data_IF_162954770194
#
_entry.id   IF_162954770194
#
_cell.length_a   1.000
_cell.length_b   1.000
_cell.length_c   1.000
_cell.angle_alpha   90.00
_cell.angle_beta   90.00
_cell.angle_gamma   90.00
#
_symmetry.space_group_name_H-M   'P 1'
#
loop_
_entity.id
_entity.type
_entity.pdbx_description
1 polymer ?
#
# COMPACT_ATOMS: atom_id res chain seq x y z
N UNK A 1 14.60 -3.57 4.88
CA UNK A 1 13.84 -2.55 3.85
C UNK A 1 13.25 -3.14 2.52
N UNK A 2 14.85 -3.29 1.65
CA UNK A 2 14.78 -4.26 0.03
C UNK A 2 13.89 -5.22 0.37
N UNK A 3 14.19 -6.61 1.02
CA UNK A 3 12.87 -7.26 1.00
C UNK A 3 11.65 -6.95 1.34
N UNK A 4 11.24 -5.82 2.10
CA UNK A 4 9.88 -6.04 2.22
C UNK A 4 9.20 -5.22 0.99
N UNK A 5 9.76 -4.01 0.07
CA UNK A 5 9.66 -3.88 -1.11
C UNK A 5 9.41 -4.79 -2.30
N UNK A 6 10.22 -5.98 -2.35
CA UNK A 6 10.35 -6.73 -3.64
C UNK A 6 9.27 -7.39 -2.95
N UNK A 7 8.79 -8.02 -1.65
CA UNK A 7 7.67 -8.47 -1.54
C UNK A 7 6.54 -8.23 -2.02
N UNK A 8 6.40 -6.87 -1.70
CA UNK A 8 5.51 -6.02 -2.25
C UNK A 8 5.14 -5.66 -3.55
N UNK A 9 6.86 -5.31 -4.70
CA UNK A 9 5.70 -5.99 -5.75
C UNK A 9 5.95 -6.97 -6.15
N UNK A 10 6.15 -8.37 -5.52
CA UNK A 10 5.71 -9.47 -6.05
C UNK A 10 4.06 -9.86 -6.12
N UNK A 11 3.98 -9.41 -4.80
CA UNK A 11 2.55 -9.29 -4.66
C UNK A 11 1.57 -8.63 -5.44
N UNK A 12 1.79 -7.45 -5.79
CA UNK A 12 1.82 -6.51 -6.45
C UNK A 12 1.22 -6.91 -8.07
N UNK A 13 2.48 -7.21 -8.88
CA UNK A 13 2.70 -7.92 -9.86
C UNK A 13 1.48 -9.26 -10.07
N UNK A 14 1.77 -10.42 -9.11
CA UNK A 14 1.10 -11.59 -9.45
C UNK A 14 -0.83 -11.41 -9.10
N UNK A 15 -1.20 -10.76 -8.37
CA UNK A 15 -2.51 -10.48 -8.32
C UNK A 15 -3.06 -8.70 -8.15
N UNK A 16 -4.04 -8.74 -9.40
CA UNK A 16 -4.55 -7.68 -9.29
C UNK A 16 -5.65 -6.59 -8.32
N UNK A 17 -5.77 -8.13 -7.55
CA UNK A 17 -6.60 -7.41 -6.44
C UNK A 17 -5.69 -6.92 -5.68
N UNK A 18 -4.62 -6.79 -5.03
CA UNK A 18 -3.78 -5.97 -4.52
C UNK A 18 -3.51 -4.98 -4.42
N UNK A 19 -3.97 -4.21 -2.80
CA UNK A 19 -3.52 -2.56 -2.98
C UNK A 19 -2.85 -2.02 -1.61
N UNK A 20 -1.88 -1.76 -2.12
CA UNK A 20 -0.70 -0.96 -0.92
C UNK A 20 -1.25 0.29 -0.48
N UNK A 21 -1.90 0.65 0.93
CA UNK A 21 -2.77 1.72 1.37
C UNK A 21 -2.22 2.20 2.85
N UNK A 22 -1.86 3.29 2.69
CA UNK A 22 -1.35 3.90 4.10
C UNK A 22 -0.77 5.43 3.61
N UNK A 23 -0.73 5.77 5.41
CA UNK A 23 0.19 7.29 4.88
C UNK A 23 1.84 7.16 4.83
N UNK A 24 2.01 7.67 3.69
CA UNK A 24 3.40 8.47 3.24
C UNK A 24 4.17 7.17 2.50
N UNK A 25 3.05 6.60 2.17
CA UNK A 25 3.26 5.35 0.81
C UNK A 25 4.11 5.56 -0.32
N UNK A 26 3.35 7.07 -0.66
CA UNK A 26 3.64 7.77 -2.26
C UNK A 26 4.43 8.84 -1.60
N UNK A 27 4.74 9.13 -0.15
CA UNK A 27 5.66 10.06 0.03
C UNK A 27 7.38 10.30 -0.61
N UNK A 28 8.17 11.57 -0.53
CA UNK A 28 9.27 11.37 -0.87
C UNK A 28 10.25 10.21 -0.06
N UNK A 29 9.60 9.87 1.16
CA UNK A 29 10.68 8.83 2.37
C UNK A 29 10.15 7.49 1.98
N UNK A 30 8.82 7.38 1.69
CA UNK A 30 8.56 6.02 0.79
C UNK A 30 8.31 4.98 2.33
N UNK A 31 7.89 5.40 3.46
CA UNK A 31 7.75 4.50 4.52
C UNK A 31 9.05 4.19 4.80
N UNK A 32 10.10 4.64 4.86
CA UNK A 32 11.43 4.01 4.97
C UNK A 32 12.24 3.34 3.99
N UNK A 33 11.97 3.81 2.72
CA UNK A 33 12.17 3.34 1.72
C UNK A 33 11.65 2.04 1.03
N UNK A 34 10.40 1.52 1.84
CA UNK A 34 9.84 -0.25 1.17
C UNK A 34 8.99 0.49 0.58
N UNK A 35 8.69 1.13 0.13
CA UNK A 35 7.17 1.51 -0.78
C UNK A 35 7.99 1.97 -2.45
N UNK A 36 9.71 1.97 -2.16
CA UNK A 36 9.94 3.09 -3.59
C UNK A 36 9.37 2.18 -4.51
N UNK A 37 9.13 3.22 -5.83
CA UNK A 37 9.30 2.68 -7.29
C UNK A 37 8.04 1.95 -7.70
N UNK A 38 7.19 2.00 -6.47
CA UNK A 38 5.31 1.19 -6.71
C UNK A 38 4.59 1.82 -7.06
N UNK A 39 4.34 2.83 -6.82
CA UNK A 39 3.47 3.95 -7.27
C UNK A 39 4.60 4.08 -9.33
N UNK A 40 5.31 4.26 -9.14
CA UNK A 40 5.38 4.37 -10.42
C UNK A 40 5.73 3.39 -12.00
N UNK A 41 5.55 1.48 -11.12
CA UNK A 41 4.85 0.50 -11.40
C UNK A 41 3.68 0.27 -11.55
N UNK A 42 2.78 0.52 -10.37
CA UNK A 42 1.76 -0.55 -10.51
C UNK A 42 0.56 0.97 -10.42
N UNK A 43 0.51 2.17 -10.90
CA UNK A 43 0.08 3.27 -10.58
C UNK A 43 -0.86 3.46 -9.22
N UNK A 44 -0.99 4.64 -9.27
CA UNK A 44 -2.25 5.26 -8.10
C UNK A 44 -3.24 4.75 -8.13
N UNK A 45 -4.25 3.31 -8.41
CA UNK A 45 -5.37 2.65 -8.28
C UNK A 45 -4.60 2.17 -7.51
N UNK A 46 -3.38 1.24 -7.54
CA UNK A 46 -2.93 0.13 -6.33
C UNK A 46 -1.77 0.69 -5.54
N UNK A 47 -1.38 1.98 -5.43
CA UNK A 47 -0.86 2.65 -4.40
C UNK A 47 -1.30 3.60 -3.91
N UNK A 48 -1.92 3.56 -2.76
CA UNK A 48 -2.74 4.85 -2.47
C UNK A 48 -2.46 5.11 -1.08
N UNK A 49 -2.21 6.41 -1.34
CA UNK A 49 -1.87 7.82 0.49
C UNK A 49 -2.78 8.19 0.94
N UNK A 50 -3.02 8.11 2.21
CA UNK A 50 -4.21 8.36 2.85
C UNK A 50 -3.55 9.80 3.87
N UNK A 51 -4.77 10.39 4.38
CA UNK A 51 -4.54 11.38 5.28
C UNK A 51 -4.59 10.68 7.03
N UNK A 52 -4.14 11.33 7.83
CA UNK A 52 -3.40 10.89 9.09
C UNK A 52 -5.03 10.50 10.18
N UNK A 53 -5.55 9.67 9.42
CA UNK A 53 -6.41 8.75 10.25
C UNK A 53 -6.14 7.10 10.01
N UNK A 54 -5.58 6.15 11.08
CA UNK A 54 -5.50 4.80 10.75
C UNK A 54 -6.55 4.17 11.01
N UNK A 55 -7.09 4.50 12.26
CA UNK A 55 -8.86 3.70 12.33
C UNK A 55 -9.62 3.94 11.01
N UNK A 56 -9.72 5.02 10.43
CA UNK A 56 -10.81 5.20 9.53
C UNK A 56 -10.14 4.33 8.05
N UNK A 57 -8.78 4.51 7.62
CA UNK A 57 -7.95 4.04 6.86
C UNK A 57 -8.11 2.22 7.28
N UNK A 58 -7.96 1.55 8.01
CA UNK A 58 -8.16 0.81 8.63
C UNK A 58 -9.36 0.07 8.05
N UNK A 59 -10.42 0.94 8.75
CA UNK A 59 -11.83 0.48 7.82
C UNK A 59 -12.29 0.34 6.75
N UNK A 60 -11.25 1.62 5.98
CA UNK A 60 -11.40 1.10 4.47
C UNK A 60 -10.50 -0.20 4.07
N UNK A 61 -9.51 -0.81 4.23
CA UNK A 61 -9.27 -1.60 4.04
C UNK A 61 -9.84 -2.90 3.99
N UNK A 62 -10.85 -2.79 5.55
CA UNK A 62 -11.47 -4.17 6.17
C UNK A 62 -12.89 -4.25 4.76
N UNK A 63 -13.18 -2.90 4.51
CA UNK A 63 -14.34 -3.25 3.71
C UNK A 63 -13.72 -3.13 2.09
N UNK A 64 -12.83 -2.87 1.37
CA UNK A 64 -12.42 -3.35 0.39
C UNK A 64 -11.84 -4.89 0.31
N UNK A 65 -11.21 -5.09 1.62
CA UNK A 65 -11.07 -6.74 1.67
C UNK A 65 -12.52 -7.36 1.75
N UNK A 66 -13.49 -7.31 2.28
CA UNK A 66 -14.94 -7.52 2.22
C UNK A 66 -15.75 -7.72 0.54
N UNK A 67 -14.87 -6.63 0.09
CA UNK A 67 -15.77 -6.45 -1.27
C UNK A 67 -14.44 -7.43 -2.26
N UNK A 68 -13.95 -8.18 -1.88
CA UNK A 68 -12.75 -9.04 -2.28
C UNK A 68 -11.34 -8.26 -3.20
N UNK A 69 -10.77 -7.33 -2.43
CA UNK A 69 -9.38 -7.02 -2.78
C UNK A 69 -8.76 -7.45 -1.70
N UNK A 70 -7.59 -7.55 -1.90
CA UNK A 70 -6.59 -7.81 -0.64
C UNK A 70 -5.33 -6.92 -0.25
N UNK A 71 -5.94 -5.45 0.38
CA UNK A 71 -5.04 -4.66 0.97
C UNK A 71 -4.39 -4.84 1.70
N UNK A 72 -2.98 -4.40 1.54
CA UNK A 72 -2.03 -3.79 2.49
C UNK A 72 -1.66 -3.06 3.27
N UNK A 73 -2.04 -2.67 4.05
CA UNK A 73 -2.07 -1.58 5.11
C UNK A 73 -0.88 -0.98 5.73
N UNK A 74 -0.24 0.43 5.75
CA UNK A 74 1.08 0.88 6.05
C UNK A 74 0.47 2.05 7.06
N UNK A 75 1.27 1.70 7.99
CA UNK A 75 1.15 2.60 9.17
C UNK A 75 2.81 3.19 9.42
N UNK A 76 2.95 4.13 9.52
CA UNK A 76 4.17 4.81 9.95
C UNK A 76 4.19 5.00 11.34
N UNK A 77 4.27 4.32 12.34
CA UNK A 77 4.69 4.06 13.64
C UNK A 77 5.43 3.24 13.97
#
# INVERSE_FOLDING_TARGET
VKAINEALRQLLAEDERVLLIGQGVTSPWYVGNTTVGLLDEFGPERVIDTPVSENGITGVAVGAALAGMRSVVVHPR
#
